data_IF_072513230519
#
_entry.id   IF_072513230519
#
_cell.length_a   1.000
_cell.length_b   1.000
_cell.length_c   1.000
_cell.angle_alpha   90.00
_cell.angle_beta   90.00
_cell.angle_gamma   90.00
#
_symmetry.space_group_name_H-M   'P 1'
#
loop_
_entity.id
_entity.type
_entity.pdbx_description
1 polymer ?
#
# COMPACT_ATOMS: atom_id res chain seq x y z
N UNK A 1 -31.85 8.50 -27.92
CA UNK A 1 -31.52 8.40 -27.17
C UNK A 1 -30.86 7.28 -26.47
N UNK A 2 -29.80 6.82 -26.49
CA UNK A 2 -29.18 5.57 -25.95
C UNK A 2 -29.54 5.37 -24.54
N UNK A 3 -30.57 4.88 -23.84
CA UNK A 3 -30.49 4.18 -21.96
C UNK A 3 -29.48 4.16 -21.78
N UNK A 4 -29.15 4.97 -21.24
CA UNK A 4 -27.85 4.58 -20.37
C UNK A 4 -27.81 3.56 -19.23
N UNK A 5 -27.24 2.64 -19.81
CA UNK A 5 -27.76 1.34 -18.61
C UNK A 5 -27.55 1.38 -17.53
N UNK A 6 -28.19 1.12 -16.73
CA UNK A 6 -28.25 1.09 -15.15
C UNK A 6 -26.96 0.67 -14.57
N UNK A 7 -26.05 1.10 -14.15
CA UNK A 7 -24.46 1.09 -13.43
C UNK A 7 -23.73 1.21 -14.39
N UNK A 8 -23.35 1.92 -15.65
CA UNK A 8 -22.28 1.74 -16.06
C UNK A 8 -21.43 3.69 -15.60
N UNK A 9 -20.27 3.29 -15.53
CA UNK A 9 -19.63 4.35 -14.84
C UNK A 9 -18.98 5.06 -16.45
N UNK A 10 -19.05 6.31 -16.67
CA UNK A 10 -18.46 7.33 -17.95
C UNK A 10 -16.91 6.94 -18.23
N UNK A 11 -16.21 7.03 -18.87
CA UNK A 11 -15.32 7.25 -19.47
C UNK A 11 -14.21 7.71 -18.33
N UNK A 12 -13.95 8.85 -18.29
CA UNK A 12 -13.52 9.58 -17.19
C UNK A 12 -13.61 9.42 -16.17
N UNK A 13 -14.46 8.66 -15.42
CA UNK A 13 -14.53 8.16 -13.99
C UNK A 13 -14.01 6.82 -13.96
N UNK A 14 -13.72 5.96 -15.26
CA UNK A 14 -13.02 4.96 -15.35
C UNK A 14 -11.73 5.32 -15.22
N UNK A 15 -10.87 6.15 -15.81
CA UNK A 15 -9.56 6.76 -15.96
C UNK A 15 -9.63 7.39 -14.70
N UNK A 16 -10.44 8.34 -13.94
CA UNK A 16 -9.87 8.98 -12.92
C UNK A 16 -9.41 7.63 -11.87
N UNK A 17 -10.11 6.16 -12.02
CA UNK A 17 -10.03 4.99 -11.21
C UNK A 17 -8.71 4.55 -11.20
N UNK A 18 -8.16 4.10 -12.66
CA UNK A 18 -7.15 3.75 -12.82
C UNK A 18 -5.93 4.56 -12.85
N UNK A 19 -5.64 5.65 -13.11
CA UNK A 19 -5.07 6.95 -12.45
C UNK A 19 -4.77 6.86 -11.15
N UNK A 20 -5.71 7.10 -10.45
CA UNK A 20 -5.24 7.38 -9.24
C UNK A 20 -5.32 6.04 -8.29
N UNK A 21 -5.99 5.43 -8.28
CA UNK A 21 -5.75 3.45 -8.05
C UNK A 21 -4.22 3.16 -8.67
N UNK A 22 -3.89 3.20 -9.17
CA UNK A 22 -2.50 2.50 -9.55
C UNK A 22 -1.62 3.44 -8.87
N UNK A 23 -1.76 4.86 -9.43
CA UNK A 23 -0.26 5.66 -8.65
C UNK A 23 -0.56 5.84 -7.13
N UNK A 24 -0.89 5.85 -6.58
CA UNK A 24 -1.38 5.57 -4.81
C UNK A 24 -0.98 4.03 -4.60
N UNK A 25 -1.16 2.83 -5.22
CA UNK A 25 -0.30 1.77 -4.58
C UNK A 25 1.12 2.08 -5.42
N UNK A 26 1.45 2.65 -6.65
CA UNK A 26 2.97 2.52 -6.76
C UNK A 26 3.86 3.60 -5.42
N UNK A 27 3.18 4.33 -4.91
CA UNK A 27 3.41 5.11 -3.83
C UNK A 27 3.32 4.29 -2.13
N UNK A 28 2.30 3.82 -2.07
CA UNK A 28 2.45 2.67 -1.06
C UNK A 28 3.29 1.58 -1.30
N UNK A 29 3.54 1.17 -2.45
CA UNK A 29 4.50 0.17 -2.60
C UNK A 29 5.94 0.26 -2.20
N UNK A 30 6.20 1.95 -2.59
CA UNK A 30 7.79 2.13 -2.54
C UNK A 30 7.72 2.98 -0.95
N UNK A 31 6.97 2.66 -0.48
CA UNK A 31 6.72 3.73 0.85
C UNK A 31 6.60 2.29 2.23
N UNK A 32 6.40 1.32 1.84
CA UNK A 32 6.62 0.18 2.52
C UNK A 32 7.44 -0.74 2.21
N UNK A 33 8.48 -0.95 1.07
CA UNK A 33 9.23 -1.36 0.96
C UNK A 33 11.02 -0.68 0.02
N UNK A 34 11.08 0.42 -0.38
CA UNK A 34 12.06 1.19 -0.65
C UNK A 34 12.49 1.87 0.34
N UNK A 35 11.65 2.55 1.40
CA UNK A 35 12.09 3.58 1.84
C UNK A 35 12.69 2.78 3.32
N UNK A 36 12.31 1.81 3.36
CA UNK A 36 13.30 0.30 4.13
C UNK A 36 14.55 0.00 3.98
N UNK A 37 14.60 -0.05 2.42
CA UNK A 37 16.15 -0.19 1.54
C UNK A 37 16.69 0.76 1.63
N UNK A 38 16.16 1.97 1.14
CA UNK A 38 16.89 3.03 1.00
C UNK A 38 17.57 3.96 2.78
N UNK A 39 16.67 3.89 3.87
CA UNK A 39 17.31 3.61 5.15
C UNK A 39 18.26 3.20 5.52
N UNK A 40 18.55 1.94 5.25
CA UNK A 40 19.11 0.72 4.92
C UNK A 40 20.67 1.14 4.57
N UNK A 41 20.37 1.26 2.84
CA UNK A 41 21.61 1.15 2.09
C UNK A 41 22.35 2.67 2.17
N UNK A 42 21.80 4.01 2.56
CA UNK A 42 21.90 5.05 2.72
C UNK A 42 21.95 5.78 3.76
N UNK A 43 21.46 5.34 4.51
CA UNK A 43 21.84 5.66 6.18
C UNK A 43 22.25 5.22 7.11
N UNK A 44 21.37 4.23 7.64
CA UNK A 44 21.83 3.15 8.60
C UNK A 44 21.20 2.08 8.31
N UNK A 45 22.16 0.97 8.42
CA UNK A 45 21.23 -0.69 9.12
C UNK A 45 21.11 -1.03 9.93
N UNK A 46 21.04 -0.11 10.88
CA UNK A 46 20.74 -0.27 12.43
C UNK A 46 19.47 -0.44 12.68
N UNK A 47 18.98 -1.93 12.92
CA UNK A 47 17.10 -2.21 12.74
C UNK A 47 16.48 -0.87 13.36
N UNK A 48 16.58 -0.16 14.51
CA UNK A 48 15.94 0.94 15.08
C UNK A 48 15.40 1.95 14.29
N UNK A 49 16.25 2.27 13.62
CA UNK A 49 15.91 3.16 12.30
C UNK A 49 14.88 2.78 11.61
N UNK A 50 14.65 1.89 10.87
CA UNK A 50 13.56 1.11 10.19
C UNK A 50 12.42 1.19 10.81
N UNK A 51 12.54 0.74 12.05
CA UNK A 51 11.66 0.43 13.20
C UNK A 51 10.81 1.68 13.50
N UNK A 52 11.69 3.06 13.91
CA UNK A 52 10.97 3.94 14.02
C UNK A 52 10.11 4.83 12.82
N UNK A 53 10.75 4.56 11.70
CA UNK A 53 10.52 5.19 10.55
C UNK A 53 8.85 4.35 9.98
N UNK A 54 8.86 3.56 10.55
CA UNK A 54 7.63 2.03 10.05
C UNK A 54 6.68 2.44 10.90
N UNK A 55 6.62 2.19 12.77
CA UNK A 55 5.67 3.08 13.79
C UNK A 55 5.50 4.69 13.38
N UNK A 56 6.35 5.29 13.32
CA UNK A 56 5.38 6.25 13.24
C UNK A 56 5.06 6.97 12.31
N UNK A 57 5.37 6.56 10.81
CA UNK A 57 4.50 6.94 9.81
C UNK A 57 3.24 5.91 9.74
N UNK A 58 3.11 4.76 10.29
CA UNK A 58 1.96 4.41 10.49
C UNK A 58 0.58 4.83 11.55
N UNK A 59 1.41 5.17 13.05
CA UNK A 59 0.39 6.27 13.42
C UNK A 59 -0.03 7.66 12.68
N UNK A 60 1.19 8.43 12.35
CA UNK A 60 0.37 9.61 11.47
C UNK A 60 -0.54 9.25 10.37
N UNK A 61 -0.06 8.16 9.43
CA UNK A 61 -1.09 7.67 8.93
C UNK A 61 -2.50 7.43 8.74
N UNK A 62 -3.02 6.71 10.47
CA UNK A 62 -3.68 6.37 10.74
C UNK A 62 -4.44 7.51 11.37
N UNK A 63 -3.97 8.62 11.99
CA UNK A 63 -4.58 9.83 12.62
C UNK A 63 -4.75 10.55 11.45
N UNK A 64 -3.92 10.62 10.26
CA UNK A 64 -4.44 11.70 9.31
C UNK A 64 -5.62 10.91 8.66
N UNK A 65 -5.80 9.89 8.28
CA UNK A 65 -7.03 9.20 7.77
C UNK A 65 -8.03 9.42 8.27
N UNK A 66 -8.39 8.69 9.09
CA UNK A 66 -9.64 9.71 10.46
C UNK A 66 -9.97 10.82 10.17
N UNK A 67 -8.75 12.18 10.48
CA UNK A 67 -8.81 14.02 10.45
C UNK A 67 -9.30 14.11 8.94
N UNK A 68 -8.42 13.15 7.95
CA UNK A 68 -8.78 13.79 6.25
C UNK A 68 -10.44 13.05 5.92
N UNK A 69 -10.66 11.90 6.08
CA UNK A 69 -12.06 11.25 6.16
C UNK A 69 -13.09 12.95 6.62
N UNK A 70 -12.89 12.88 7.93
CA UNK A 70 -14.13 13.74 8.11
C UNK A 70 -14.07 15.58 7.89
N UNK A 71 -12.65 15.82 7.47
CA UNK A 71 -12.54 17.04 6.46
C UNK A 71 -13.33 16.98 5.21
N UNK A 72 -12.72 15.98 4.61
CA UNK A 72 -13.53 15.75 3.19
C UNK A 72 -14.95 15.81 3.64
N UNK A 73 -15.88 15.23 4.34
CA UNK A 73 -16.87 14.72 4.48
C UNK A 73 -17.27 16.06 4.79
N UNK A 74 -16.66 17.25 5.32
CA UNK A 74 -17.40 18.60 5.90
C UNK A 74 -17.67 19.16 4.59
N UNK A 75 -16.54 19.36 3.97
CA UNK A 75 -16.10 20.01 2.58
C UNK A 75 -17.05 19.87 1.55
N UNK A 76 -17.32 18.41 1.54
CA UNK A 76 -17.80 17.90 0.18
C UNK A 76 -17.05 17.49 -0.98
N UNK A 77 -16.11 18.14 -1.24
CA UNK A 77 -14.97 18.32 -2.52
C UNK A 77 -13.82 17.62 -2.40
N UNK A 78 -14.15 16.16 -2.90
CA UNK A 78 -13.37 15.07 -3.46
C UNK A 78 -12.26 15.39 -3.86
N UNK A 79 -12.49 15.72 -4.90
CA UNK A 79 -11.52 16.07 -5.83
C UNK A 79 -10.28 17.22 -5.85
N UNK A 80 -10.60 18.16 -4.81
CA UNK A 80 -9.57 19.04 -4.70
C UNK A 80 -8.85 18.01 -3.71
N UNK A 81 -8.92 17.59 -2.31
CA UNK A 81 -8.72 16.70 -1.62
C UNK A 81 -7.46 15.54 -2.27
N UNK A 82 -7.94 15.08 -3.16
CA UNK A 82 -7.35 14.19 -4.08
C UNK A 82 -6.38 14.57 -4.80
N UNK A 83 -6.68 15.35 -5.84
CA UNK A 83 -6.04 16.12 -7.20
C UNK A 83 -4.69 17.06 -6.11
N UNK A 84 -4.85 17.89 -5.31
CA UNK A 84 -3.80 18.31 -4.57
C UNK A 84 -2.98 17.74 -3.75
N UNK A 85 -3.60 16.67 -2.97
CA UNK A 85 -2.85 15.78 -2.58
C UNK A 85 -2.04 15.08 -2.97
N UNK A 86 -2.00 14.94 -4.29
CA UNK A 86 -1.73 13.50 -5.03
C UNK A 86 -0.20 14.88 -5.10
N UNK A 87 -0.54 16.02 -5.61
CA UNK A 87 0.64 16.76 -6.27
C UNK A 87 1.68 17.19 -5.26
N UNK A 88 1.13 17.47 -3.73
CA UNK A 88 1.49 17.72 -2.63
C UNK A 88 2.67 16.24 -2.28
N UNK A 89 1.94 15.32 -2.41
CA UNK A 89 2.96 13.73 -1.99
C UNK A 89 3.29 13.75 -2.92
N UNK A 90 3.73 13.97 -4.22
CA UNK A 90 4.49 14.05 -5.22
C UNK A 90 5.92 14.91 -5.23
N UNK A 91 5.70 16.12 -3.98
CA UNK A 91 7.09 16.85 -3.90
C UNK A 91 7.24 16.26 -3.16
N UNK A 92 6.99 15.92 -1.80
CA UNK A 92 7.24 15.36 -0.37
C UNK A 92 8.29 14.16 -0.92
N UNK A 93 7.73 13.40 -1.77
CA UNK A 93 8.58 12.13 -2.38
C UNK A 93 9.65 12.84 -3.06
N UNK A 94 9.50 13.93 -3.90
CA UNK A 94 10.71 14.54 -4.40
C UNK A 94 11.72 15.07 -3.75
N UNK A 95 11.31 15.13 -2.38
CA UNK A 95 12.08 15.93 -1.04
C UNK A 95 13.07 14.96 -0.64
N UNK A 96 13.07 14.26 -1.12
CA UNK A 96 13.80 12.74 -0.43
C UNK A 96 15.17 12.42 -1.15
N UNK A 97 15.13 13.41 -2.21
CA UNK A 97 16.18 13.18 -3.28
C UNK A 97 17.62 14.27 -2.49
N UNK A 98 16.86 15.41 -1.75
CA UNK A 98 17.61 16.35 -1.01
C UNK A 98 18.69 16.24 0.29
N UNK A 99 17.98 14.55 0.55
CA UNK A 99 18.71 14.41 2.01
C UNK A 99 19.59 13.80 1.91
N UNK A 100 20.80 14.06 2.85
CA UNK A 100 21.73 13.41 2.70
C UNK A 100 22.68 12.54 3.31
N UNK A 101 22.90 12.10 2.21
CA UNK A 101 23.03 10.23 1.69
C UNK A 101 24.37 9.80 2.45
N UNK A 102 24.52 8.73 3.12
CA UNK A 102 26.12 8.10 3.88
C UNK A 102 26.58 9.10 4.95
N UNK A 103 25.62 9.32 5.38
CA UNK A 103 26.44 10.42 6.34
C UNK A 103 27.30 10.09 7.52
N UNK A 104 28.35 10.96 7.75
CA UNK A 104 29.18 10.24 9.01
C UNK A 104 28.68 10.35 10.37
N UNK A 105 29.76 9.44 11.22
CA UNK A 105 28.83 8.43 12.28
C UNK A 105 28.27 9.51 13.50
N UNK A 106 28.89 10.75 13.60
CA UNK A 106 28.20 11.60 14.28
C UNK A 106 26.98 12.74 13.60
N UNK A 107 26.88 11.93 12.57
CA UNK A 107 25.38 12.46 11.71
C UNK A 107 24.30 11.75 11.72
N UNK A 108 24.31 10.48 11.90
CA UNK A 108 23.83 8.90 12.01
C UNK A 108 22.31 9.69 11.93
N UNK A 109 21.94 9.90 13.76
CA UNK A 109 20.91 9.75 14.65
C UNK A 109 20.30 11.14 13.74
N UNK A 110 20.64 12.48 13.30
CA UNK A 110 19.93 13.52 13.36
C UNK A 110 19.31 13.14 11.61
N UNK A 111 20.18 12.41 10.38
CA UNK A 111 19.78 11.86 9.50
C UNK A 111 18.33 10.99 9.97
N UNK A 112 18.83 9.72 9.80
CA UNK A 112 17.41 8.90 10.85
C UNK A 112 16.20 9.50 11.07
N UNK A 113 16.31 10.64 12.32
CA UNK A 113 15.29 11.94 12.52
C UNK A 113 14.44 12.78 11.13
N UNK A 114 15.65 13.08 10.55
CA UNK A 114 15.04 14.07 9.70
C UNK A 114 13.86 12.72 8.49
N UNK A 115 14.84 11.89 7.57
CA UNK A 115 14.00 10.63 7.09
C UNK A 115 12.49 10.18 7.51
N UNK A 116 12.64 9.68 8.87
CA UNK A 116 11.54 9.94 9.57
C UNK A 116 10.29 10.90 9.66
N UNK A 117 10.73 11.88 10.01
CA UNK A 117 9.70 13.23 9.67
C UNK A 117 9.88 13.42 8.50
N UNK A 118 9.99 13.11 7.33
CA UNK A 118 9.56 13.24 6.28
C UNK A 118 9.12 12.50 5.38
N UNK A 119 9.21 11.08 6.09
CA UNK A 119 8.31 10.15 5.62
C UNK A 119 6.91 9.88 6.75
N UNK A 120 6.42 10.57 7.61
CA UNK A 120 5.76 11.39 8.60
C UNK A 120 5.08 11.94 7.90
N UNK A 121 5.13 13.29 7.52
CA UNK A 121 5.06 14.05 6.77
C UNK A 121 4.46 13.64 5.15
N UNK A 122 4.75 12.90 4.54
CA UNK A 122 4.66 12.16 3.29
C UNK A 122 3.24 11.57 3.42
N UNK A 123 3.27 10.55 4.58
CA UNK A 123 2.32 9.76 5.27
C UNK A 123 1.14 10.28 5.14
N UNK A 124 0.99 11.28 5.83
CA UNK A 124 0.00 12.17 6.35
C UNK A 124 -0.99 12.87 4.84
N UNK A 125 0.01 13.33 4.17
CA UNK A 125 -0.22 13.73 2.75
C UNK A 125 -1.49 12.26 1.78
N UNK A 126 -0.63 11.39 1.81
CA UNK A 126 -0.64 10.13 1.06
C UNK A 126 -2.06 9.63 1.60
N UNK A 127 -2.16 9.65 2.88
CA UNK A 127 -3.23 8.60 3.80
C UNK A 127 -4.64 9.82 3.78
N UNK A 128 -4.23 11.13 3.79
CA UNK A 128 -5.72 12.10 3.25
C UNK A 128 -6.38 11.81 2.25
N UNK A 129 -5.13 12.36 0.89
CA UNK A 129 -5.49 11.93 -0.58
C UNK A 129 -5.95 10.71 -0.49
N UNK A 130 -5.64 9.52 -0.72
CA UNK A 130 -5.89 8.65 -0.96
C UNK A 130 -6.42 7.37 -0.48
N UNK A 131 -6.27 7.16 1.15
CA UNK A 131 -6.83 6.26 1.82
C UNK A 131 -7.96 6.47 2.53
N UNK A 132 -8.21 7.91 2.74
CA UNK A 132 -9.79 9.07 3.56
C UNK A 132 -10.34 9.52 1.52
N UNK A 133 -9.69 10.54 0.58
CA UNK A 133 -10.91 10.73 -0.11
C UNK A 133 -10.81 10.09 -0.85
N UNK A 134 -9.99 9.34 -1.50
CA UNK A 134 -9.75 8.23 -3.00
C UNK A 134 -10.82 7.65 -2.63
N UNK A 135 -10.75 6.67 -1.46
CA UNK A 135 -12.07 5.76 -1.17
C UNK A 135 -12.92 6.41 -1.05
N UNK A 136 -13.19 7.35 -0.12
CA UNK A 136 -14.94 7.87 -0.21
C UNK A 136 -15.16 8.26 -1.61
N UNK A 137 -14.20 8.85 -2.63
CA UNK A 137 -15.02 9.27 -3.67
C UNK A 137 -15.07 8.17 -4.29
N UNK A 138 -14.94 6.76 -4.26
CA UNK A 138 -14.64 5.37 -5.06
C UNK A 138 -16.38 5.04 -4.36
N UNK A 139 -16.46 5.32 -3.14
CA UNK A 139 -17.82 4.89 -2.48
C UNK A 139 -18.66 6.06 -3.15
N UNK A 140 -18.52 6.73 -3.08
CA UNK A 140 -20.11 7.91 -3.41
C UNK A 140 -20.30 7.46 -5.38
N UNK A 141 -19.24 7.56 -6.68
CA UNK A 141 -19.48 6.91 -7.40
C UNK A 141 -20.16 5.70 -7.76
N UNK A 142 -19.58 4.67 -6.95
CA UNK A 142 -20.15 3.18 -6.69
C UNK A 142 -21.58 2.83 -6.18
N UNK A 143 -22.54 2.16 -7.00
CA UNK A 143 -23.63 1.86 -6.73
C UNK A 143 -23.55 -0.02 -6.55
N UNK A 144 -24.53 -0.43 -6.20
CA UNK A 144 -24.90 -1.76 -6.37
C UNK A 144 -24.34 -2.60 -7.03
N UNK A 145 -24.90 -2.31 -8.20
CA UNK A 145 -24.43 -2.82 -9.70
C UNK A 145 -23.09 -2.74 -10.09
N UNK A 146 -22.32 -2.05 -9.90
CA UNK A 146 -20.92 -1.45 -10.26
C UNK A 146 -20.06 -1.52 -9.19
N UNK A 147 -20.43 -1.46 -8.04
CA UNK A 147 -19.33 -2.00 -7.14
C UNK A 147 -18.31 -3.06 -7.36
N UNK A 148 -18.54 -4.19 -7.09
CA UNK A 148 -18.01 -5.36 -7.64
C UNK A 148 -16.77 -5.05 -8.64
N UNK A 149 -17.24 -4.56 -9.90
CA UNK A 149 -16.50 -4.38 -10.90
C UNK A 149 -15.35 -3.38 -10.78
N UNK A 150 -15.74 -2.16 -10.29
CA UNK A 150 -14.54 -1.25 -9.18
C UNK A 150 -13.47 -2.21 -8.14
N UNK A 151 -14.04 -2.54 -7.36
CA UNK A 151 -13.57 -3.34 -5.81
C UNK A 151 -12.49 -4.46 -6.60
N UNK A 152 -12.77 -5.08 -7.83
CA UNK A 152 -12.19 -6.19 -8.27
C UNK A 152 -10.60 -5.63 -9.16
N UNK A 153 -10.96 -4.66 -9.59
CA UNK A 153 -9.68 -3.16 -10.62
C UNK A 153 -8.98 -2.86 -9.44
N UNK A 154 -9.69 -2.31 -8.37
CA UNK A 154 -8.91 -1.89 -7.47
C UNK A 154 -8.17 -2.78 -6.83
N UNK A 155 -8.68 -4.63 -6.86
CA UNK A 155 -7.98 -4.99 -5.57
C UNK A 155 -6.56 -6.21 -6.65
N UNK A 156 -6.86 -5.40 -8.11
CA UNK A 156 -5.71 -5.70 -9.41
C UNK A 156 -4.54 -4.68 -8.86
N UNK A 157 -4.48 -3.93 -8.95
CA UNK A 157 -3.73 -2.20 -8.41
C UNK A 157 -2.98 -2.58 -7.57
N UNK A 158 -2.35 -3.38 -6.45
CA UNK A 158 -1.62 -3.63 -5.32
C UNK A 158 -0.14 -3.85 -6.57
N UNK A 159 -1.27 -5.09 -7.24
CA UNK A 159 0.05 -6.55 -8.24
C UNK A 159 0.70 -5.54 -9.08
N UNK A 160 -0.19 -4.67 -9.81
CA UNK A 160 0.54 -4.46 -11.13
C UNK A 160 1.36 -2.91 -11.06
N UNK A 161 1.16 -2.53 -9.70
CA UNK A 161 2.14 -1.43 -8.56
C UNK A 161 3.45 -1.99 -8.36
N UNK A 162 3.31 -3.21 -7.62
CA UNK A 162 4.65 -4.58 -7.84
C UNK A 162 5.28 -4.46 -8.56
N UNK A 163 4.65 -5.09 -9.77
CA UNK A 163 5.63 -5.05 -10.76
C UNK A 163 6.12 -4.05 -11.84
N UNK A 164 5.21 -2.77 -11.68
CA UNK A 164 5.56 -1.72 -12.44
C UNK A 164 7.49 -0.80 -11.69
N UNK A 165 6.99 -1.12 -10.47
CA UNK A 165 8.30 -0.67 -9.07
C UNK A 165 9.38 -1.44 -9.36
N UNK A 166 9.17 -2.90 -9.24
CA UNK A 166 10.37 -4.14 -9.30
C UNK A 166 10.82 -3.71 -10.87
N UNK A 167 9.88 -4.20 -11.96
CA UNK A 167 10.73 -3.90 -13.25
C UNK A 167 11.30 -2.40 -13.60
N UNK A 168 10.69 -1.65 -13.00
CA UNK A 168 11.01 -0.14 -13.75
C UNK A 168 12.60 0.58 -12.86
N UNK A 169 12.29 0.19 -11.41
CA UNK A 169 13.09 0.90 -10.87
C UNK A 169 14.41 0.08 -9.97
N UNK A 170 14.33 -1.34 -9.78
CA UNK A 170 15.52 -1.74 -9.65
C UNK A 170 16.62 -1.64 -9.61
N UNK A 171 16.88 -1.14 -10.95
CA UNK A 171 18.29 -0.72 -10.91
C UNK A 171 18.79 0.04 -10.63
N UNK A 172 17.50 1.32 -10.45
CA UNK A 172 18.20 2.55 -9.32
C UNK A 172 18.13 2.41 -7.89
N UNK A 173 18.09 1.24 -7.74
CA UNK A 173 17.99 1.07 -5.85
C UNK A 173 18.35 -0.55 -5.26
N UNK A 174 18.95 -1.28 -6.29
CA UNK A 174 19.71 -2.44 -5.89
C UNK A 174 20.95 -2.00 -5.16
N UNK A 175 21.54 -3.35 -4.67
CA UNK A 175 22.90 -3.23 -3.67
C UNK A 175 23.74 -2.23 -4.41
N UNK A 176 23.72 -2.47 -5.81
CA UNK A 176 25.08 -1.72 -6.46
C UNK A 176 24.75 0.02 -6.86
N UNK A 177 23.29 0.47 -6.35
CA UNK A 177 22.84 1.55 -6.69
C UNK A 177 23.58 2.36 -5.88
N UNK A 178 24.01 3.46 -6.89
CA UNK A 178 24.74 4.60 -6.04
C UNK A 178 24.00 6.13 -5.41
N UNK A 179 24.51 7.07 -4.51
CA UNK A 179 23.64 7.90 -4.54
C UNK A 179 22.70 8.99 -5.35
N UNK A 180 23.18 9.16 -6.83
CA UNK A 180 23.11 9.85 -7.86
C UNK A 180 21.74 8.66 -8.06
N UNK A 181 21.69 7.34 -8.15
CA UNK A 181 20.37 6.45 -8.60
C UNK A 181 19.58 6.91 -7.65
N UNK A 182 19.81 6.95 -6.62
CA UNK A 182 18.47 6.67 -5.37
C UNK A 182 17.54 8.69 -5.55
N UNK A 183 18.84 9.48 -6.43
CA UNK A 183 18.27 10.87 -6.05
C UNK A 183 17.63 10.89 -7.56
N UNK A 184 18.01 9.99 -8.65
CA UNK A 184 16.88 9.61 -9.56
C UNK A 184 15.44 9.31 -9.08
N UNK A 185 15.50 8.06 -8.55
CA UNK A 185 14.80 7.39 -8.00
C UNK A 185 13.50 8.22 -7.13
N UNK A 186 13.75 8.97 -6.56
CA UNK A 186 12.78 9.66 -5.77
C UNK A 186 11.96 11.07 -6.46
N UNK A 187 13.05 11.52 -7.72
CA UNK A 187 12.58 12.98 -8.50
C UNK A 187 11.54 11.76 -9.31
N UNK A 188 11.83 10.83 -10.05
CA UNK A 188 11.34 10.31 -10.61
C UNK A 188 9.95 9.65 -10.40
N UNK A 189 9.90 8.68 -8.93
CA UNK A 189 8.42 8.63 -8.85
C UNK A 189 7.93 9.91 -8.03
N UNK A 190 8.48 10.78 -7.45
CA UNK A 190 7.44 12.24 -7.04
C UNK A 190 6.87 12.71 -8.32
N UNK A 191 7.73 12.89 -9.61
CA UNK A 191 6.94 13.05 -10.44
C UNK A 191 5.34 12.77 -11.03
N UNK A 192 5.17 11.23 -10.84
CA UNK A 192 4.89 10.46 -11.03
C UNK A 192 2.91 10.49 -10.56
N UNK A 193 2.83 10.86 -9.14
CA UNK A 193 1.54 11.46 -8.31
C UNK A 193 1.34 13.08 -8.77
N UNK A 194 2.45 13.54 -9.25
CA UNK A 194 2.27 15.63 -9.62
C UNK A 194 1.94 15.43 -10.73
N UNK A 195 2.02 14.46 -11.70
CA UNK A 195 1.21 14.66 -13.15
C UNK A 195 0.63 13.90 -12.49
N UNK A 196 -0.02 12.86 -12.40
CA UNK A 196 -1.75 12.37 -12.00
C UNK A 196 -2.57 13.25 -11.21
N UNK A 197 -2.05 13.96 -9.95
CA UNK A 197 -2.61 15.07 -9.30
C UNK A 197 -2.78 16.07 -10.27
N UNK A 198 -2.06 16.38 -10.86
CA UNK A 198 -2.32 17.76 -12.41
C UNK A 198 -3.61 17.70 -13.05
N UNK A 199 -3.32 16.38 -13.72
CA UNK A 199 -4.11 15.56 -14.57
C UNK A 199 -5.42 15.02 -14.07
N UNK A 200 -5.82 14.69 -12.73
CA UNK A 200 -6.95 14.62 -12.38
C UNK A 200 -7.70 16.19 -12.21
N UNK A 201 -6.85 17.02 -12.14
CA UNK A 201 -8.06 18.08 -11.71
C UNK A 201 -8.83 18.78 -13.00
N UNK A 202 -8.32 18.21 -14.19
CA UNK A 202 -9.26 18.03 -15.67
C UNK A 202 -9.80 16.74 -15.92
N UNK A 203 -9.72 15.63 -15.62
CA UNK A 203 -10.36 14.54 -15.76
C UNK A 203 -11.64 14.58 -14.26
N UNK A 204 -11.06 14.58 -13.25
CA UNK A 204 -11.85 14.03 -12.34
C UNK A 204 -13.13 14.99 -11.93
N UNK A 205 -14.25 14.11 -11.83
CA UNK A 205 -15.45 14.80 -11.22
C UNK A 205 -15.83 14.67 -10.18
N UNK A 206 -16.55 15.57 -8.92
CA UNK A 206 -16.94 15.03 -7.78
C UNK A 206 -18.36 14.26 -8.36
N UNK A 207 -19.21 13.99 -7.47
CA UNK A 207 -20.50 13.61 -8.03
C UNK A 207 -21.60 14.66 -7.60
N UNK A 208 -22.21 15.02 -7.98
CA UNK A 208 -23.40 16.09 -8.09
C UNK A 208 -24.12 15.23 -6.71
N UNK A 209 -24.95 16.56 -6.11
CA UNK A 209 -25.69 16.27 -5.17
C UNK A 209 -25.05 16.11 -3.46
N UNK A 210 -23.94 15.71 -3.71
CA UNK A 210 -23.23 15.31 -2.35
C UNK A 210 -22.96 16.57 -1.49
N UNK A 211 -23.64 16.85 -0.62
CA UNK A 211 -23.92 17.84 0.65
C UNK A 211 -22.74 17.82 1.57
N UNK A 212 -22.57 19.07 2.24
CA UNK A 212 -21.51 18.75 3.09
C UNK A 212 -22.25 18.11 4.34
N UNK A 213 -21.97 17.47 4.95
CA UNK A 213 -22.73 17.28 6.44
C UNK A 213 -22.03 18.22 7.71
N UNK A 214 -23.07 19.06 7.69
CA UNK A 214 -22.52 19.83 8.62
C UNK A 214 -23.40 20.06 10.14
N UNK A 215 -24.32 19.19 10.77
CA UNK A 215 -25.23 18.89 11.20
C UNK A 215 -24.43 18.15 12.74
N UNK A 216 -23.00 17.68 12.70
CA UNK A 216 -22.30 16.76 13.83
C UNK A 216 -20.70 17.81 14.06
N UNK A 217 -20.64 17.76 15.06
CA UNK A 217 -19.49 18.28 15.37
C UNK A 217 -18.22 17.39 14.70
N UNK A 218 -17.01 17.48 14.76
CA UNK A 218 -16.24 16.69 14.19
C UNK A 218 -15.39 16.14 15.11
N UNK A 219 -15.69 16.17 16.25
CA UNK A 219 -14.84 15.46 17.47
C UNK A 219 -16.37 14.15 17.56
N UNK A 220 -17.77 14.74 17.39
CA UNK A 220 -18.78 13.49 17.16
C UNK A 220 -18.73 12.68 16.63
N UNK A 221 -17.94 12.75 15.25
CA UNK A 221 -18.21 12.02 13.81
C UNK A 221 -16.37 11.07 14.13
N UNK A 222 -15.76 11.87 14.74
CA UNK A 222 -13.85 11.10 15.30
C UNK A 222 -14.49 9.94 16.07
N UNK A 223 -15.20 9.99 17.30
CA UNK A 223 -15.59 9.02 18.42
C UNK A 223 -16.42 8.59 18.08
N UNK A 224 -17.54 8.57 17.29
CA UNK A 224 -18.59 8.03 17.28
C UNK A 224 -17.99 6.46 17.05
N UNK A 225 -17.60 5.77 16.18
CA UNK A 225 -17.19 4.41 16.02
C UNK A 225 -16.38 3.86 17.20
N UNK A 226 -15.86 4.78 17.98
CA UNK A 226 -15.60 4.41 19.40
C UNK A 226 -16.51 4.42 20.59
N UNK A 227 -17.49 4.93 20.39
CA UNK A 227 -18.66 4.97 21.35
C UNK A 227 -18.46 3.23 21.72
N UNK A 228 -18.67 2.95 23.54
CA UNK A 228 -19.18 1.52 23.75
C UNK A 228 -20.77 1.19 22.95
N UNK A 229 -21.61 2.07 22.99
CA UNK A 229 -23.02 1.05 22.45
C UNK A 229 -22.70 0.95 21.38
N UNK A 230 -21.86 1.32 19.88
CA UNK A 230 -21.83 1.26 19.03
C UNK A 230 -20.81 0.38 18.76
N UNK A 231 -19.99 -0.23 19.47
CA UNK A 231 -19.12 -1.35 19.44
C UNK A 231 -20.00 -2.76 19.86
N UNK A 232 -20.30 -2.19 21.50
CA UNK A 232 -21.82 -3.29 21.50
C UNK A 232 -22.52 -3.97 20.38
N UNK A 233 -23.05 -2.68 19.70
CA UNK A 233 -24.35 -3.32 18.80
C UNK A 233 -23.88 -3.78 17.56
N UNK A 234 -22.48 -3.84 17.40
CA UNK A 234 -21.81 -4.20 16.08
C UNK A 234 -20.64 -4.89 16.83
N UNK A 235 -21.04 -5.97 17.48
CA UNK A 235 -19.85 -7.21 17.75
C UNK A 235 -19.01 -7.75 16.50
N UNK A 236 -19.79 -8.18 16.10
CA UNK A 236 -18.76 -9.35 14.66
C UNK A 236 -18.00 -7.94 13.99
N UNK A 237 -18.52 -6.97 13.38
CA UNK A 237 -17.67 -5.98 12.74
C UNK A 237 -16.21 -5.56 13.43
N UNK A 238 -16.34 -5.38 14.56
CA UNK A 238 -15.11 -5.07 15.44
C UNK A 238 -14.27 -6.26 15.95
N UNK A 239 -14.55 -8.03 15.78
CA UNK A 239 -13.94 -9.01 15.82
C UNK A 239 -13.43 -9.11 14.59
N UNK A 240 -14.01 -8.81 13.24
CA UNK A 240 -13.62 -9.03 12.07
C UNK A 240 -12.45 -7.50 11.96
N UNK A 241 -12.88 -6.39 12.62
CA UNK A 241 -11.53 -4.98 11.98
C UNK A 241 -10.47 -5.74 13.33
N UNK A 242 -10.63 -5.95 14.51
CA UNK A 242 -9.60 -7.16 15.26
C UNK A 242 -8.49 -8.07 14.55
N UNK A 243 -9.05 -8.57 13.91
CA UNK A 243 -8.42 -9.92 13.04
C UNK A 243 -7.79 -9.39 12.12
N UNK A 244 -8.67 -8.12 11.47
CA UNK A 244 -7.68 -7.69 10.01
C UNK A 244 -6.32 -7.16 10.62
N UNK A 245 -6.51 -6.27 11.72
CA UNK A 245 -5.58 -5.48 12.55
C UNK A 245 -3.91 -6.60 12.66
N UNK A 246 -4.67 -7.88 13.14
CA UNK A 246 -3.90 -8.83 13.74
C UNK A 246 -3.06 -9.28 12.39
N UNK A 247 -3.29 -9.50 11.30
CA UNK A 247 -3.38 -9.74 9.86
C UNK A 247 -2.37 -8.80 9.27
N UNK A 248 -2.58 -7.49 9.46
CA UNK A 248 -1.72 -6.66 9.00
C UNK A 248 -1.03 -6.13 9.57
N UNK A 249 -0.79 -6.18 10.58
CA UNK A 249 0.50 -6.16 11.75
C UNK A 249 1.49 -7.63 11.24
N UNK A 250 1.07 -8.92 11.05
CA UNK A 250 1.51 -9.98 10.38
C UNK A 250 2.22 -9.69 8.96
N UNK A 251 1.81 -9.26 8.25
CA UNK A 251 2.18 -8.41 6.56
C UNK A 251 3.30 -7.66 6.82
N UNK A 252 2.85 -6.31 7.60
CA UNK A 252 3.78 -5.30 7.58
C UNK A 252 5.20 -5.86 8.54
N UNK A 253 5.28 -6.89 9.23
CA UNK A 253 6.54 -7.08 9.69
C UNK A 253 7.58 -7.42 8.79
N UNK A 254 6.81 -8.75 7.79
CA UNK A 254 7.98 -9.37 6.62
C UNK A 254 8.36 -8.47 5.29
N UNK A 255 7.01 -7.64 5.26
CA UNK A 255 6.88 -7.07 3.56
C UNK A 255 8.21 -5.28 3.98
N UNK A 256 8.24 -5.14 4.99
CA UNK A 256 9.36 -4.05 5.22
C UNK A 256 10.99 -4.69 5.04
N UNK A 257 10.70 -6.19 5.46
CA UNK A 257 12.27 -6.40 5.52
C UNK A 257 12.34 -7.43 4.54
N UNK A 258 11.50 -7.74 3.02
CA UNK A 258 11.61 -8.49 1.88
C UNK A 258 12.72 -8.49 1.67
N UNK A 259 13.09 -7.31 1.38
CA UNK A 259 14.75 -7.20 0.96
C UNK A 259 15.89 -7.54 1.46
N UNK A 260 15.52 -7.62 2.47
CA UNK A 260 17.23 -8.36 3.70
C UNK A 260 16.95 -9.74 3.84
N UNK A 261 15.45 -9.95 3.32
CA UNK A 261 15.49 -11.53 3.26
C UNK A 261 16.16 -12.02 2.10
N UNK A 262 15.56 -11.29 1.01
CA UNK A 262 16.16 -12.35 -0.28
C UNK A 262 17.32 -11.84 -0.97
N UNK A 263 18.16 -10.51 -0.41
CA UNK A 263 19.26 -9.88 -0.76
C UNK A 263 19.92 -10.50 0.34
N UNK A 264 19.98 -9.78 1.64
CA UNK A 264 20.58 -10.20 2.96
C UNK A 264 21.10 -11.57 3.22
N UNK A 265 19.86 -12.30 3.66
CA UNK A 265 19.76 -13.57 4.29
C UNK A 265 19.86 -14.55 2.94
N UNK A 266 19.27 -14.18 2.24
CA UNK A 266 19.34 -15.97 1.00
C UNK A 266 20.39 -15.25 -0.11
N UNK A 267 20.62 -14.19 -0.12
CA UNK A 267 21.69 -13.87 -1.69
C UNK A 267 21.45 -14.45 -2.55
N UNK A 268 20.11 -14.23 -2.87
CA UNK A 268 19.99 -14.11 -4.16
C UNK A 268 20.14 -13.18 -5.23
N UNK A 269 21.01 -13.13 -5.69
CA UNK A 269 20.91 -11.63 -6.67
C UNK A 269 20.40 -11.48 -8.00
N UNK A 270 19.43 -12.72 -8.19
CA UNK A 270 18.64 -12.50 -9.91
C UNK A 270 17.02 -12.36 -8.80
N UNK A 271 16.70 -11.42 -8.00
CA UNK A 271 15.18 -12.15 -7.43
C UNK A 271 13.92 -11.51 -7.69
N UNK A 272 14.41 -10.76 -8.68
CA UNK A 272 12.96 -10.27 -9.74
C UNK A 272 12.08 -11.02 -10.72
N UNK A 273 13.14 -12.38 -11.08
CA UNK A 273 11.96 -13.59 -11.45
C UNK A 273 11.53 -13.85 -10.72
N UNK A 274 11.99 -14.58 -9.59
CA UNK A 274 11.22 -15.58 -8.53
C UNK A 274 9.96 -14.56 -7.96
N UNK A 275 10.41 -13.71 -7.41
CA UNK A 275 8.94 -12.42 -7.00
C UNK A 275 8.38 -11.92 -8.23
N UNK A 276 8.55 -11.88 -9.15
CA UNK A 276 7.49 -11.54 -10.30
C UNK A 276 6.64 -12.93 -10.24
N UNK A 277 7.59 -14.35 -10.22
CA UNK A 277 6.51 -15.56 -10.70
C UNK A 277 5.64 -15.56 -9.32
N UNK A 278 6.18 -15.00 -8.56
CA UNK A 278 5.50 -14.94 -6.84
C UNK A 278 3.91 -14.36 -7.37
N UNK A 279 4.33 -13.27 -7.94
CA UNK A 279 3.34 -12.59 -7.99
C UNK A 279 2.43 -12.63 -8.76
N UNK A 280 2.50 -13.00 -10.06
CA UNK A 280 1.37 -13.60 -11.16
C UNK A 280 0.61 -14.79 -10.39
N UNK A 281 1.45 -15.77 -9.77
CA UNK A 281 0.83 -16.92 -9.29
C UNK A 281 -0.14 -16.34 -8.31
N UNK A 282 0.23 -15.81 -7.36
CA UNK A 282 -0.40 -15.11 -6.24
C UNK A 282 -1.64 -14.30 -6.93
N UNK A 283 -1.67 -13.12 -8.30
CA UNK A 283 -2.73 -12.78 -8.69
C UNK A 283 -3.66 -13.72 -9.18
N UNK A 284 -3.19 -14.83 -10.14
CA UNK A 284 -4.11 -15.44 -10.67
C UNK A 284 -4.62 -16.39 -9.46
N UNK A 285 -4.23 -17.17 -8.12
CA UNK A 285 -5.03 -17.46 -6.97
C UNK A 285 -5.80 -16.99 -6.69
N UNK A 286 -5.29 -15.11 -6.45
CA UNK A 286 -6.44 -14.67 -5.49
C UNK A 286 -7.50 -14.50 -6.51
N UNK A 287 -7.51 -14.43 -7.46
CA UNK A 287 -9.06 -13.98 -8.39
C UNK A 287 -9.71 -15.85 -8.00
N UNK A 288 -9.14 -17.27 -8.60
CA UNK A 288 -9.94 -18.05 -8.33
C UNK A 288 -10.26 -18.61 -6.99
N UNK A 289 -9.71 -17.91 -5.81
CA UNK A 289 -9.72 -17.97 -4.36
C UNK A 289 -10.80 -17.10 -4.26
N UNK A 290 -11.60 -16.15 -4.67
CA UNK A 290 -12.41 -15.48 -4.63
C UNK A 290 -13.26 -16.17 -5.04
N UNK A 291 -13.51 -16.23 -6.63
CA UNK A 291 -14.81 -16.70 -7.05
C UNK A 291 -14.97 -18.15 -6.30
N UNK A 292 -14.59 -19.18 -5.75
CA UNK A 292 -14.25 -20.36 -5.17
C UNK A 292 -15.35 -19.64 -3.48
N UNK A 293 -14.73 -18.60 -2.61
CA UNK A 293 -15.94 -17.89 -2.38
C UNK A 293 -16.83 -17.37 -1.90
N UNK A 294 -16.48 -17.05 -3.28
CA UNK A 294 -18.58 -16.44 -3.52
C UNK A 294 -19.47 -17.69 -3.56
N UNK A 295 -18.58 -18.74 -3.96
CA UNK A 295 -19.39 -20.10 -3.87
C UNK A 295 -20.06 -20.79 -3.00
N UNK A 296 -18.65 -21.01 -2.16
CA UNK A 296 -18.43 -22.09 -0.78
C UNK A 296 -18.95 -21.04 0.31
N UNK A 297 -18.35 -20.00 0.30
CA UNK A 297 -18.85 -18.68 1.48
C UNK A 297 -17.32 -18.36 2.07
N UNK A 298 -16.67 -17.57 2.71
CA UNK A 298 -16.11 -16.93 3.19
C UNK A 298 -15.23 -18.00 4.20
N UNK A 299 -16.12 -17.69 5.13
CA UNK A 299 -15.92 -18.65 6.39
C UNK A 299 -15.12 -20.08 6.55
N UNK A 300 -15.57 -20.52 5.19
CA UNK A 300 -14.50 -22.07 5.15
C UNK A 300 -13.16 -21.63 4.65
N UNK A 301 -12.71 -20.41 4.30
CA UNK A 301 -11.21 -20.30 3.26
C UNK A 301 -10.93 -19.39 4.77
N UNK A 302 -11.34 -18.88 5.70
CA UNK A 302 -10.39 -18.20 6.78
C UNK A 302 -9.22 -19.09 7.44
N UNK A 303 -9.35 -20.32 8.29
CA UNK A 303 -8.53 -21.38 8.79
C UNK A 303 -7.47 -21.48 7.78
N UNK A 304 -8.17 -22.24 6.36
CA UNK A 304 -6.96 -22.56 5.56
C UNK A 304 -5.99 -21.66 5.05
N UNK A 305 -6.32 -20.91 4.94
CA UNK A 305 -5.85 -19.11 4.42
C UNK A 305 -4.34 -19.11 5.67
N UNK A 306 -4.87 -19.05 6.68
CA UNK A 306 -3.88 -18.61 7.76
C UNK A 306 -3.27 -20.04 8.04
N UNK A 307 -3.30 -20.79 8.09
CA UNK A 307 -2.67 -22.28 7.88
C UNK A 307 -1.42 -22.33 6.54
N UNK A 308 -1.83 -21.99 5.51
CA UNK A 308 -1.03 -21.56 4.54
C UNK A 308 0.16 -20.35 4.93
N UNK A 309 -0.14 -19.57 5.20
CA UNK A 309 0.50 -18.16 5.53
C UNK A 309 1.80 -18.54 6.50
N UNK A 310 1.10 -19.69 7.34
CA UNK A 310 1.93 -20.05 8.37
C UNK A 310 2.97 -20.75 8.00
N UNK A 311 2.79 -21.80 7.18
CA UNK A 311 3.51 -22.60 6.41
C UNK A 311 4.64 -22.20 5.37
N UNK A 312 3.39 -20.98 5.02
CA UNK A 312 4.82 -20.31 3.71
C UNK A 312 5.57 -19.62 4.30
N UNK A 313 5.68 -19.22 6.16
CA UNK A 313 6.85 -18.64 6.31
C UNK A 313 7.43 -19.58 6.81
N UNK A 314 7.04 -21.06 7.27
CA UNK A 314 8.13 -21.73 7.17
C UNK A 314 8.93 -22.48 6.11
N UNK A 315 8.37 -22.58 5.44
CA UNK A 315 9.06 -22.60 3.85
C UNK A 315 9.97 -21.54 3.60
N UNK A 316 9.70 -20.36 3.55
CA UNK A 316 10.39 -19.43 3.52
C UNK A 316 12.01 -19.42 4.59
N UNK A 317 11.42 -20.17 5.72
CA UNK A 317 12.67 -19.92 6.78
C UNK A 317 13.77 -20.87 6.23
N UNK A 318 13.17 -22.44 6.03
CA UNK A 318 14.01 -23.08 5.29
C UNK A 318 14.74 -23.33 4.14
N UNK A 319 14.10 -22.04 3.56
CA UNK A 319 15.25 -21.68 2.73
C UNK A 319 16.85 -21.84 2.77
N UNK A 320 17.23 -20.64 3.98
CA UNK A 320 18.35 -20.49 4.60
C UNK A 320 19.46 -21.58 4.91
N UNK A 321 18.79 -23.10 4.99
CA UNK A 321 19.57 -24.36 5.19
C UNK A 321 19.84 -24.24 3.87
N UNK A 322 19.78 -23.90 2.52
CA UNK A 322 20.18 -24.43 1.64
C UNK A 322 21.26 -23.04 0.86
N UNK A 323 21.09 -22.19 1.56
CA UNK A 323 21.99 -21.07 1.11
C UNK A 323 23.82 -21.56 0.87
N UNK A 324 24.06 -20.92 -0.27
CA UNK A 324 25.15 -21.26 -0.60
C UNK A 324 25.82 -22.86 -0.73
N UNK A 325 24.63 -23.58 -0.86
CA UNK A 325 24.68 -25.02 -1.16
C UNK A 325 23.54 -25.24 -2.68
N UNK A 326 22.51 -24.91 -2.78
CA UNK A 326 21.62 -25.58 -3.96
C UNK A 326 20.78 -24.23 -4.70
N UNK A 327 21.28 -23.35 -5.31
CA UNK A 327 20.39 -22.13 -5.57
C UNK A 327 19.32 -22.10 -5.89
N UNK A 328 19.26 -23.73 -6.87
CA UNK A 328 17.85 -23.87 -7.67
C UNK A 328 17.07 -24.06 -6.41
N UNK A 329 17.54 -24.82 -5.44
CA UNK A 329 16.44 -25.36 -4.15
C UNK A 329 15.94 -23.96 -3.32
N UNK A 330 16.62 -23.02 -3.30
CA UNK A 330 16.58 -22.10 -2.70
C UNK A 330 15.96 -21.26 -3.03
N UNK A 331 15.85 -20.73 -4.47
CA UNK A 331 14.23 -20.06 -5.25
C UNK A 331 13.34 -20.95 -5.44
N UNK A 332 13.58 -22.18 -5.63
CA UNK A 332 12.49 -22.89 -5.57
C UNK A 332 11.48 -22.80 -4.03
N UNK A 333 11.96 -22.97 -2.94
CA UNK A 333 11.94 -22.72 -1.50
C UNK A 333 11.21 -21.32 -1.04
N UNK A 334 11.60 -20.65 -1.72
CA UNK A 334 11.25 -18.84 -1.94
C UNK A 334 9.76 -18.60 -2.45
N UNK A 335 10.14 -18.95 -3.48
CA UNK A 335 8.53 -19.03 -4.41
C UNK A 335 7.59 -19.72 -3.87
N UNK A 336 7.63 -21.00 -3.54
CA UNK A 336 6.69 -22.22 -3.13
C UNK A 336 6.36 -21.56 -2.25
N UNK A 337 7.00 -20.71 -0.63
CA UNK A 337 6.86 -19.78 0.05
C UNK A 337 6.42 -18.39 0.11
N UNK A 338 6.64 -17.89 -0.62
CA UNK A 338 6.05 -16.29 -1.31
C UNK A 338 4.78 -16.51 -1.81
N UNK A 339 4.59 -17.46 -2.54
CA UNK A 339 3.31 -17.96 -3.37
C UNK A 339 1.97 -18.50 -1.93
N UNK A 340 2.26 -19.03 -1.19
CA UNK A 340 1.52 -19.29 0.45
C UNK A 340 1.52 -17.74 1.19
N UNK A 341 2.36 -17.16 1.26
CA UNK A 341 1.97 -16.20 1.93
C UNK A 341 1.66 -14.53 1.59
N UNK A 342 2.15 -14.47 0.59
CA UNK A 342 1.37 -13.23 -0.81
C UNK A 342 0.48 -13.36 -1.14
N UNK A 343 -0.15 -15.39 -1.77
CA UNK A 343 -1.28 -15.04 -1.25
C UNK A 343 -2.71 -14.87 -0.41
N UNK A 344 -1.87 -15.53 0.84
CA UNK A 344 -2.96 -15.46 1.91
C UNK A 344 -2.98 -13.89 2.10
N UNK A 345 -2.15 -12.49 2.40
CA UNK A 345 -2.52 -11.54 2.05
C UNK A 345 -3.40 -10.88 1.39
N UNK A 346 -3.64 -10.88 0.09
CA UNK A 346 -4.45 -10.97 -0.95
C UNK A 346 -6.05 -11.35 -0.58
N UNK A 347 -5.93 -12.85 -0.23
CA UNK A 347 -6.86 -13.04 0.49
C UNK A 347 -7.60 -12.52 1.61
N UNK A 348 -6.74 -12.09 2.59
CA UNK A 348 -7.45 -11.31 3.26
C UNK A 348 -7.51 -10.00 2.81
N UNK A 349 -7.41 -9.08 2.10
CA UNK A 349 -7.67 -8.32 1.44
C UNK A 349 -9.15 -7.88 0.99
N UNK A 350 -9.62 -9.29 0.22
CA UNK A 350 -11.52 -9.33 -0.40
C UNK A 350 -12.30 -9.87 0.40
#
# INVERSE_FOLDING_TARGET
MKEKKVGALGGKVWTSILLFGLIGQIAWVVENMYFSRFMQNEITRAPYATTLMVVFSAIFATVSTLIGGALCDRTGKRKLFICWGYVIWGFTIMMFALVPMKPSADKVLPMVILVVVMDCVMSVIGSVSNDASFNTWITDISNTANRARVDTVLAVMPLVALAVVFGGFDSLTNESATTSDWKKFFLILGIIPTVGGILGLFIMKDKEGITADKNNTFWSDFTYSLKPSVIKNNKMLYVCLAGNMVSAVAYQVYVNYLFNIVEGTLKIKNYIIPVGIIMVVAAIGSVIISALMDKYGKKHFYYPTIIAGIVGCIIIWCAKFFVDKNETAEVTILIVGGILVIGVSQFMAN
#
